data_IF_369164290115
#
_entry.id   IF_369164290115
#
_cell.length_a   1.000
_cell.length_b   1.000
_cell.length_c   1.000
_cell.angle_alpha   90.00
_cell.angle_beta   90.00
_cell.angle_gamma   90.00
#
_symmetry.space_group_name_H-M   'P 1'
#
loop_
_entity.id
_entity.type
_entity.pdbx_description
1 polymer ?
#
# COMPACT_ATOMS: atom_id res chain seq x y z
N UNK A 1 -3.07 2.70 5.43
CA UNK A 1 -4.29 3.47 5.35
C UNK A 1 -5.70 3.38 6.59
N UNK A 2 -5.78 3.65 7.23
CA UNK A 2 -6.77 3.54 8.98
C UNK A 2 -8.20 3.00 8.46
N UNK A 3 -8.75 2.07 8.73
CA UNK A 3 -9.95 1.37 8.47
C UNK A 3 -10.82 2.60 8.82
N UNK A 4 -10.30 3.02 9.83
CA UNK A 4 -11.20 4.14 10.46
C UNK A 4 -11.86 5.43 9.73
N UNK A 5 -11.29 5.65 8.81
CA UNK A 5 -11.03 6.63 7.58
C UNK A 5 -11.60 6.66 5.92
N UNK A 6 -12.06 5.01 5.98
CA UNK A 6 -13.11 5.24 4.95
C UNK A 6 -14.35 5.92 5.00
N UNK A 7 -14.25 7.18 4.51
CA UNK A 7 -15.06 8.42 4.81
C UNK A 7 -16.11 7.85 3.21
N UNK A 8 -17.12 8.83 3.29
CA UNK A 8 -17.95 8.54 2.09
C UNK A 8 -17.62 9.13 0.91
N UNK A 9 -16.03 9.58 0.28
CA UNK A 9 -15.30 9.92 -0.50
C UNK A 9 -14.83 8.50 -1.04
N UNK A 10 -14.14 7.59 -0.09
CA UNK A 10 -13.17 6.73 -0.34
C UNK A 10 -13.98 5.35 -0.53
N UNK A 11 -15.12 5.65 0.17
CA UNK A 11 -15.82 4.52 -0.14
C UNK A 11 -16.57 4.53 -1.29
N UNK A 12 -16.68 5.77 -1.90
CA UNK A 12 -17.44 6.04 -3.74
C UNK A 12 -16.26 5.57 -4.08
N UNK A 13 -15.40 6.14 -4.57
CA UNK A 13 -13.95 5.59 -5.24
C UNK A 13 -14.24 4.19 -5.43
N UNK A 14 -14.20 3.13 -4.61
CA UNK A 14 -14.14 2.55 -4.26
C UNK A 14 -15.24 1.60 -5.14
N UNK A 15 -16.48 1.61 -4.56
CA UNK A 15 -17.99 1.16 -5.11
C UNK A 15 -17.60 1.85 -6.76
N UNK A 16 -17.03 2.83 -7.17
CA UNK A 16 -16.59 3.35 -8.79
C UNK A 16 -15.99 1.84 -9.47
N UNK A 17 -14.90 2.01 -8.91
CA UNK A 17 -14.03 1.02 -9.17
C UNK A 17 -14.69 -0.31 -9.55
N UNK A 18 -15.31 -0.93 -8.85
CA UNK A 18 -15.78 -2.26 -8.35
C UNK A 18 -17.22 -1.97 -9.44
N UNK A 19 -17.88 -1.26 -9.68
CA UNK A 19 -19.02 -1.35 -11.04
C UNK A 19 -18.39 -0.41 -11.98
N UNK A 20 -16.89 -0.77 -12.57
CA UNK A 20 -16.60 -0.70 -13.64
C UNK A 20 -17.03 1.12 -14.19
N UNK A 21 -17.13 2.06 -13.14
CA UNK A 21 -17.18 3.12 -13.44
C UNK A 21 -18.27 3.94 -12.97
N UNK A 22 -18.37 5.41 -13.26
CA UNK A 22 -19.17 6.07 -12.48
C UNK A 22 -20.48 6.00 -13.15
N UNK A 23 -20.97 5.81 -14.11
CA UNK A 23 -21.53 5.46 -14.68
C UNK A 23 -23.10 4.36 -14.53
N UNK A 24 -22.34 3.86 -14.17
CA UNK A 24 -22.85 1.76 -13.30
C UNK A 24 -23.08 2.26 -11.75
N UNK A 25 -22.43 3.37 -11.23
CA UNK A 25 -23.01 3.91 -10.17
C UNK A 25 -24.79 4.01 -9.30
N UNK A 26 -25.19 3.31 -8.75
CA UNK A 26 -26.32 3.97 -7.62
C UNK A 26 -26.24 3.65 -6.32
N UNK A 27 -26.67 4.93 -6.09
CA UNK A 27 -26.38 4.59 -3.90
C UNK A 27 -27.02 6.47 -3.74
N UNK A 28 -27.04 6.28 -2.57
CA UNK A 28 -27.58 7.11 -1.30
C UNK A 28 -25.87 7.25 -1.13
N UNK A 29 -25.52 8.44 0.06
CA UNK A 29 -25.05 8.69 1.14
C UNK A 29 -24.78 7.59 2.28
N UNK A 30 -26.01 7.36 2.11
CA UNK A 30 -26.44 5.85 3.64
C UNK A 30 -25.90 4.59 2.75
N UNK A 31 -25.95 4.27 1.26
CA UNK A 31 -25.74 2.92 1.07
C UNK A 31 -24.39 3.09 0.67
N UNK A 32 -23.00 4.33 0.86
CA UNK A 32 -22.00 4.46 1.02
C UNK A 32 -21.20 4.37 2.05
N UNK A 33 -22.18 5.01 2.81
CA UNK A 33 -21.61 4.45 4.33
C UNK A 33 -22.16 3.10 5.03
N UNK A 34 -22.61 2.43 4.68
CA UNK A 34 -22.86 1.17 4.65
C UNK A 34 -21.95 0.18 4.06
N UNK A 35 -21.79 0.66 2.42
CA UNK A 35 -20.53 0.17 2.25
C UNK A 35 -19.18 -0.16 2.44
N UNK A 36 -19.11 0.92 3.05
CA UNK A 36 -17.85 1.35 4.02
C UNK A 36 -17.82 0.46 4.98
N UNK A 37 -19.06 0.58 5.96
CA UNK A 37 -19.01 -0.19 7.03
C UNK A 37 -18.81 -2.01 6.80
N UNK A 38 -19.41 -2.47 6.08
CA UNK A 38 -19.10 -3.80 5.32
C UNK A 38 -17.30 -4.05 4.94
N UNK A 39 -17.16 -2.74 4.00
CA UNK A 39 -15.61 -3.13 4.13
C UNK A 39 -14.58 -3.24 5.53
N UNK A 40 -14.94 -2.29 6.05
CA UNK A 40 -14.24 -2.68 7.56
C UNK A 40 -14.22 -4.10 8.43
N UNK A 41 -15.93 -4.29 8.14
CA UNK A 41 -16.11 -5.44 9.47
C UNK A 41 -15.40 -6.62 8.30
N UNK A 42 -15.98 -6.70 6.96
CA UNK A 42 -14.73 -7.49 5.72
C UNK A 42 -13.45 -7.57 6.47
N UNK A 43 -12.59 -6.44 6.56
CA UNK A 43 -11.01 -6.47 6.40
C UNK A 43 -10.83 -6.99 7.96
N UNK A 44 -11.68 -6.24 9.05
CA UNK A 44 -11.68 -6.83 10.79
C UNK A 44 -10.22 -6.55 10.71
N UNK A 45 -9.68 -7.72 11.45
CA UNK A 45 -8.16 -8.05 12.07
C UNK A 45 -7.17 -8.78 11.31
N UNK A 46 -7.88 -8.79 9.88
CA UNK A 46 -6.89 -9.69 8.51
C UNK A 46 -6.36 -8.93 7.72
N UNK A 47 -6.01 -7.75 8.45
CA UNK A 47 -5.48 -6.55 7.62
C UNK A 47 -4.07 -6.99 6.90
N UNK A 48 -3.33 -7.24 8.05
CA UNK A 48 -1.74 -7.74 7.65
C UNK A 48 -1.20 -8.86 6.90
N UNK A 49 -2.85 -10.05 7.06
CA UNK A 49 -2.69 -11.10 6.13
C UNK A 49 -3.04 -10.84 4.76
N UNK A 50 -4.62 -10.32 4.57
CA UNK A 50 -4.50 -9.99 3.47
C UNK A 50 -3.95 -8.74 2.47
N UNK A 51 -2.54 -8.27 3.66
CA UNK A 51 -1.67 -7.26 2.55
C UNK A 51 -0.65 -8.38 2.53
N UNK A 52 -0.04 -9.17 3.28
CA UNK A 52 0.71 -10.37 3.10
C UNK A 52 0.09 -10.94 1.82
N UNK A 53 -0.66 -11.12 1.33
CA UNK A 53 -1.11 -12.28 0.72
C UNK A 53 -1.29 -11.40 -0.67
N UNK A 54 -1.67 -10.22 -0.52
CA UNK A 54 -1.34 -9.20 -2.25
C UNK A 54 -0.34 -9.38 -2.44
N UNK A 55 1.06 -8.99 -1.69
CA UNK A 55 2.42 -9.21 -2.04
C UNK A 55 2.79 -10.52 -2.56
N UNK A 56 2.19 -11.44 -2.48
CA UNK A 56 2.48 -12.71 -2.54
C UNK A 56 1.65 -12.79 -3.68
N UNK A 57 0.83 -12.41 -3.95
CA UNK A 57 -0.05 -12.18 -5.24
C UNK A 57 0.62 -11.68 -6.22
N UNK A 58 1.42 -10.51 -5.71
CA UNK A 58 1.71 -9.66 -6.96
C UNK A 58 3.12 -10.17 -7.08
N UNK A 59 3.95 -11.07 -6.47
CA UNK A 59 5.44 -11.73 -6.94
C UNK A 59 4.96 -12.84 -7.63
N UNK A 60 3.71 -13.36 -7.66
CA UNK A 60 3.29 -14.32 -8.60
C UNK A 60 2.86 -14.05 -10.12
N UNK A 61 2.44 -12.70 -10.16
CA UNK A 61 1.65 -12.20 -11.46
C UNK A 61 2.25 -11.62 -11.93
N UNK A 62 3.30 -10.40 -11.24
CA UNK A 62 4.07 -9.24 -11.95
C UNK A 62 5.11 -9.91 -12.32
N UNK A 63 6.16 -9.64 -13.55
CA UNK A 63 7.55 -10.07 -13.70
C UNK A 63 8.10 -9.34 -12.91
N UNK A 64 9.47 -9.96 -12.26
CA UNK A 64 10.45 -9.22 -11.71
C UNK A 64 9.82 -8.58 -10.40
N UNK A 65 8.49 -8.55 -10.26
CA UNK A 65 8.62 -7.88 -8.54
C UNK A 65 9.55 -8.45 -7.43
N UNK A 66 9.35 -8.11 -6.54
CA UNK A 66 10.15 -8.62 -5.45
C UNK A 66 9.51 -7.79 -4.40
N UNK A 67 9.21 -8.74 -3.08
CA UNK A 67 8.76 -8.50 -2.16
C UNK A 67 9.79 -9.55 -0.99
N UNK A 68 9.85 -8.69 0.48
CA UNK A 68 10.04 -9.60 1.83
C UNK A 68 9.34 -8.90 2.79
N UNK A 69 8.99 -9.76 3.62
CA UNK A 69 7.88 -9.29 5.02
C UNK A 69 8.60 -10.07 5.93
N UNK A 70 7.96 -9.96 7.32
CA UNK A 70 7.87 -10.27 8.62
C UNK A 70 6.83 -10.68 9.49
N UNK A 71 6.23 -11.50 9.69
CA UNK A 71 5.09 -11.81 10.51
C UNK A 71 5.18 -12.39 11.59
N UNK A 72 5.03 -11.88 13.01
CA UNK A 72 4.82 -12.73 14.06
C UNK A 72 3.74 -12.29 14.84
N UNK A 73 3.28 -13.37 15.91
CA UNK A 73 2.18 -13.64 16.09
C UNK A 73 0.97 -13.52 15.53
N UNK A 74 0.97 -13.19 14.11
CA UNK A 74 -0.09 -12.86 13.38
C UNK A 74 0.02 -10.87 13.23
N UNK A 75 1.14 -10.29 13.41
CA UNK A 75 1.21 -9.04 13.37
C UNK A 75 2.70 -8.38 12.34
N UNK A 76 2.22 -7.67 11.73
CA UNK A 76 3.45 -7.44 10.06
C UNK A 76 4.36 -6.42 11.08
N UNK A 77 5.69 -7.35 10.85
CA UNK A 77 6.49 -6.47 11.75
C UNK A 77 7.55 -5.43 10.85
N UNK A 78 8.22 -6.09 9.76
CA UNK A 78 8.31 -5.49 8.64
C UNK A 78 7.57 -5.46 7.37
N UNK A 79 7.83 -4.82 6.12
CA UNK A 79 7.45 -5.38 4.76
C UNK A 79 8.71 -4.45 3.90
N UNK A 80 9.06 -5.05 2.99
CA UNK A 80 9.74 -4.36 1.71
C UNK A 80 9.41 -4.70 0.47
N UNK A 81 9.13 -4.03 -0.63
CA UNK A 81 8.56 -4.46 -2.02
C UNK A 81 9.17 -3.47 -3.19
N UNK A 82 9.55 -3.88 -3.83
CA UNK A 82 9.97 -3.62 -5.10
C UNK A 82 9.18 -3.82 -6.44
N UNK A 83 8.85 -3.11 -7.38
CA UNK A 83 8.41 -3.79 -9.06
C UNK A 83 9.07 -3.30 -10.03
N UNK A 84 9.16 -4.03 -11.02
CA UNK A 84 9.94 -4.39 -12.63
C UNK A 84 10.76 -2.85 -12.65
N UNK A 85 9.70 -1.94 -12.27
CA UNK A 85 10.02 -0.62 -12.96
C UNK A 85 10.97 0.31 -11.79
N UNK A 86 11.15 -0.29 -10.77
CA UNK A 86 11.82 0.40 -9.33
C UNK A 86 12.80 -0.07 -9.71
N UNK A 87 12.78 -1.71 -9.46
CA UNK A 87 14.16 -2.30 -9.58
C UNK A 87 14.94 -2.13 -10.84
N UNK A 88 14.23 -1.37 -11.94
CA UNK A 88 14.47 -1.15 -13.18
C UNK A 88 16.00 0.67 -12.88
N UNK A 89 15.40 1.48 -12.08
CA UNK A 89 15.41 2.78 -11.57
C UNK A 89 16.40 2.48 -10.95
N UNK A 90 16.42 1.69 -10.02
CA UNK A 90 18.08 1.42 -8.87
C UNK A 90 18.85 0.92 -9.66
N UNK A 91 18.60 0.30 -11.19
CA UNK A 91 19.94 -0.23 -11.67
C UNK A 91 20.70 0.42 -12.22
N UNK A 92 19.61 1.65 -13.10
CA UNK A 92 20.48 2.74 -13.69
C UNK A 92 20.49 4.10 -12.81
N UNK A 93 19.98 4.41 -11.61
CA UNK A 93 20.07 6.00 -10.81
C UNK A 93 20.62 5.21 -9.64
N UNK A 94 20.72 3.86 -9.26
CA UNK A 94 21.25 3.72 -7.49
C UNK A 94 22.33 4.16 -7.32
N UNK A 95 23.38 4.99 -7.70
CA UNK A 95 24.53 5.48 -7.44
C UNK A 95 24.14 6.68 -6.13
N UNK A 96 23.36 7.22 -6.22
CA UNK A 96 22.48 7.87 -5.18
C UNK A 96 21.17 7.54 -4.55
N UNK A 97 21.04 7.53 -3.59
CA UNK A 97 19.85 6.95 -2.74
C UNK A 97 19.48 7.50 -1.60
N UNK A 98 18.12 8.17 -1.46
CA UNK A 98 17.54 8.97 -0.23
C UNK A 98 15.98 8.06 0.37
N UNK A 99 16.07 8.32 1.54
CA UNK A 99 14.68 7.04 1.81
C UNK A 99 14.63 8.30 3.06
N UNK A 100 12.67 8.74 2.78
CA UNK A 100 12.20 9.29 3.22
C UNK A 100 11.39 8.45 4.53
N UNK A 101 11.31 8.56 5.22
CA UNK A 101 10.30 7.90 6.38
C UNK A 101 9.50 8.73 7.28
N UNK A 102 8.48 8.04 6.75
CA UNK A 102 7.04 8.90 7.14
C UNK A 102 6.22 8.40 8.44
N UNK A 103 6.37 9.08 9.55
CA UNK A 103 5.77 8.36 10.57
C UNK A 103 3.81 8.41 10.26
N UNK A 104 3.42 7.51 11.16
CA UNK A 104 1.66 7.61 11.45
C UNK A 104 0.84 7.71 10.29
N UNK A 105 1.45 7.31 9.22
CA UNK A 105 1.24 7.01 7.63
C UNK A 105 -0.36 5.98 8.11
N UNK A 106 -0.59 4.71 9.16
CA UNK A 106 -1.53 4.06 8.78
C UNK A 106 -2.30 3.88 10.30
N UNK A 107 -2.94 3.26 10.63
CA UNK A 107 -3.51 2.85 11.79
C UNK A 107 -2.74 2.39 13.20
N UNK A 108 -1.61 1.58 12.76
CA UNK A 108 -0.54 0.95 13.93
C UNK A 108 0.38 1.42 13.78
N UNK A 109 0.65 2.81 13.35
CA UNK A 109 1.77 3.52 13.57
C UNK A 109 3.01 3.56 13.24
N UNK A 110 3.16 2.35 12.14
CA UNK A 110 4.03 1.83 11.39
C UNK A 110 4.35 3.13 10.80
N UNK A 111 5.95 3.03 10.36
CA UNK A 111 6.94 3.54 9.53
C UNK A 111 6.51 3.57 8.01
N UNK A 112 6.68 4.22 7.25
CA UNK A 112 6.24 4.05 5.95
C UNK A 112 7.73 5.08 4.99
N UNK A 113 8.61 4.07 4.61
CA UNK A 113 9.73 4.08 4.34
C UNK A 113 9.82 4.22 2.66
N UNK A 114 9.85 5.03 1.83
CA UNK A 114 9.88 5.48 0.38
C UNK A 114 11.44 5.34 -0.23
N UNK A 115 11.75 4.85 -0.80
CA UNK A 115 13.32 4.36 -1.31
C UNK A 115 13.49 5.07 -2.35
N UNK A 116 13.72 6.69 -2.96
CA UNK A 116 13.98 7.29 -4.21
C UNK A 116 15.14 7.62 -4.58
N UNK A 117 15.42 8.18 -5.33
CA UNK A 117 16.52 9.07 -6.25
C UNK A 117 15.93 9.79 -7.12
N UNK A 118 17.11 9.92 -8.15
CA UNK A 118 17.01 10.94 -9.29
C UNK A 118 17.18 10.89 -10.29
N UNK A 119 16.92 10.36 -11.23
CA UNK A 119 16.90 10.23 -12.77
C UNK A 119 17.75 12.10 -13.07
N UNK A 120 18.36 11.01 -14.33
CA UNK A 120 19.74 12.14 -15.53
C UNK A 120 18.27 13.48 -15.89
N UNK A 121 17.24 13.84 -15.32
CA UNK A 121 16.49 14.89 -15.79
C UNK A 121 15.99 15.40 -14.76
N UNK A 122 16.83 15.38 -13.14
CA UNK A 122 16.54 15.87 -11.89
C UNK A 122 14.87 15.24 -11.83
N UNK A 123 14.43 14.29 -11.86
CA UNK A 123 13.10 14.00 -11.46
C UNK A 123 13.11 12.82 -10.51
N UNK A 124 12.38 12.93 -9.25
CA UNK A 124 12.59 11.68 -8.73
C UNK A 124 12.27 10.71 -9.01
N UNK A 125 12.84 9.42 -8.94
CA UNK A 125 12.57 7.75 -9.33
C UNK A 125 12.30 6.98 -7.53
N UNK A 126 11.32 6.29 -7.80
CA UNK A 126 11.11 5.23 -6.39
C UNK A 126 11.96 3.89 -7.22
N UNK A 127 12.69 3.05 -6.12
CA UNK A 127 13.27 2.17 -6.49
C UNK A 127 12.38 1.38 -5.43
N UNK A 128 11.68 1.43 -4.67
CA UNK A 128 11.16 0.49 -3.44
C UNK A 128 9.94 1.01 -2.49
N UNK A 129 9.72 0.29 -1.63
CA UNK A 129 8.90 1.08 -0.28
C UNK A 129 9.27 0.08 0.47
N UNK A 130 9.37 0.39 1.81
CA UNK A 130 8.54 -0.16 3.02
C UNK A 130 8.05 0.11 3.96
N UNK A 131 7.59 -0.85 5.06
CA UNK A 131 6.76 -0.35 5.92
C UNK A 131 7.43 -0.89 7.31
N UNK A 132 7.85 -0.62 8.21
CA UNK A 132 8.59 -1.06 9.48
C UNK A 132 7.64 -0.63 10.81
N UNK A 133 7.53 -1.58 11.44
CA UNK A 133 6.87 -1.37 12.78
C UNK A 133 7.81 -0.42 13.58
N UNK A 134 7.35 -0.04 15.11
CA UNK A 134 7.89 0.83 15.71
C UNK A 134 9.32 0.74 16.20
N UNK A 135 8.53 -0.98 16.94
CA UNK A 135 9.95 -1.52 17.34
C UNK A 135 11.33 -2.23 16.66
N UNK A 136 11.43 -1.92 15.36
CA UNK A 136 12.64 -1.30 14.48
C UNK A 136 13.31 -0.21 14.62
N UNK A 137 12.86 0.29 15.26
CA UNK A 137 13.91 1.67 15.17
C UNK A 137 14.43 2.21 16.79
#
# INVERSE_FOLDING_TARGET
>A
MSLHKIGPRVADRLKTGLCGGPHNMRGTKTDYMNFSHEIRKFIGDMDAKMFVEMLDQWSVNFPNFLSEYSVVDGELRCAFWADAVSKANYKEFGDVMSFDATYHTNKYDMIFVSFTGVDHHKRGVTFGAGLLSKEFI
#
